data_IF_088271519876
#
_entry.id   IF_088271519876
#
_cell.length_a   1.000
_cell.length_b   1.000
_cell.length_c   1.000
_cell.angle_alpha   90.00
_cell.angle_beta   90.00
_cell.angle_gamma   90.00
#
_symmetry.space_group_name_H-M   'P 1'
#
loop_
_entity.id
_entity.type
_entity.pdbx_description
1 polymer ?
#
# COMPACT_ATOMS: atom_id res chain seq x y z
N UNK A 1 32.72 31.40 -40.94
CA UNK A 1 34.18 31.65 -40.99
C UNK A 1 34.77 31.26 -39.57
N UNK A 2 35.45 30.25 -39.29
CA UNK A 2 36.40 29.82 -38.17
C UNK A 2 35.40 29.88 -37.05
N UNK A 3 35.53 28.77 -36.04
CA UNK A 3 36.62 27.49 -36.01
C UNK A 3 36.03 26.17 -34.78
N UNK A 4 36.19 25.67 -35.11
CA UNK A 4 35.65 23.90 -34.55
C UNK A 4 37.31 24.05 -33.46
N UNK A 5 36.82 23.62 -32.14
CA UNK A 5 37.89 23.37 -31.10
C UNK A 5 37.51 21.66 -30.69
N UNK A 6 37.92 20.34 -31.47
CA UNK A 6 37.64 19.33 -30.68
C UNK A 6 38.95 19.08 -29.42
N UNK A 7 38.24 18.56 -28.50
CA UNK A 7 39.35 17.97 -27.06
C UNK A 7 38.77 16.48 -27.28
N UNK A 8 39.87 15.62 -27.44
CA UNK A 8 39.55 14.31 -27.07
C UNK A 8 39.91 13.57 -25.96
N UNK A 9 39.33 12.62 -25.85
CA UNK A 9 40.74 11.41 -25.02
C UNK A 9 40.54 11.74 -23.65
N UNK A 10 40.47 10.94 -22.73
CA UNK A 10 40.80 9.66 -21.85
C UNK A 10 40.11 8.85 -21.38
N UNK A 11 40.43 7.47 -22.15
CA UNK A 11 40.00 6.33 -21.43
C UNK A 11 40.41 5.78 -19.71
N UNK A 12 40.01 5.50 -18.95
CA UNK A 12 41.23 4.79 -17.62
C UNK A 12 40.02 3.80 -17.73
N UNK A 13 40.55 2.52 -18.32
CA UNK A 13 40.22 1.23 -18.02
C UNK A 13 40.97 0.73 -16.59
N UNK A 14 39.82 0.01 -15.46
CA UNK A 14 40.85 -0.94 -13.99
C UNK A 14 40.11 -1.69 -14.06
N UNK A 15 41.30 -3.10 -15.11
CA UNK A 15 40.67 -4.62 -14.44
C UNK A 15 40.94 -4.72 -12.70
N UNK A 16 40.08 -5.24 -12.03
CA UNK A 16 40.26 -5.76 -10.69
C UNK A 16 40.17 -7.52 -11.12
N UNK A 17 41.17 -8.09 -11.04
CA UNK A 17 41.48 -9.10 -10.74
C UNK A 17 41.14 -10.36 -9.66
N UNK A 18 40.45 -11.27 -10.53
CA UNK A 18 39.94 -12.58 -9.23
C UNK A 18 41.24 -13.62 -8.76
N UNK A 19 41.50 -13.68 -7.77
CA UNK A 19 42.39 -14.66 -6.84
C UNK A 19 41.70 -15.69 -6.29
N UNK A 20 41.55 -16.47 -6.84
CA UNK A 20 41.01 -18.12 -6.48
C UNK A 20 42.15 -18.69 -5.86
N UNK A 21 41.81 -19.23 -4.96
CA UNK A 21 42.59 -20.50 -4.12
C UNK A 21 42.17 -20.95 -3.21
N UNK A 22 41.05 -22.39 -3.09
CA UNK A 22 41.87 -23.17 -3.83
C UNK A 22 42.69 -24.46 -2.44
N UNK A 23 41.77 -25.56 -1.96
CA UNK A 23 42.62 -26.90 -1.20
C UNK A 23 41.26 -27.33 -0.28
N UNK A 24 41.06 -28.02 -0.82
CA UNK A 24 41.49 -29.93 -0.59
C UNK A 24 41.57 -30.63 0.36
N UNK A 25 41.00 -31.58 0.39
CA UNK A 25 41.20 -33.14 0.38
C UNK A 25 40.66 -32.99 2.23
N UNK A 26 39.87 -34.46 2.57
CA UNK A 26 39.75 -35.54 1.87
C UNK A 26 39.10 -36.31 3.24
N UNK A 27 38.50 -37.74 2.46
CA UNK A 27 37.92 -39.02 2.47
C UNK A 27 38.07 -39.46 3.80
N UNK A 28 37.39 -40.53 4.53
CA UNK A 28 36.69 -41.57 3.86
C UNK A 28 35.44 -41.92 4.74
N UNK A 29 34.68 -42.54 4.30
CA UNK A 29 34.37 -44.17 4.75
C UNK A 29 33.84 -45.00 6.08
N UNK A 30 32.86 -45.53 5.75
CA UNK A 30 32.64 -47.17 6.13
C UNK A 30 31.56 -46.66 7.64
N UNK A 31 30.12 -47.51 7.44
CA UNK A 31 29.68 -48.49 7.32
C UNK A 31 28.97 -49.37 8.13
N UNK A 32 27.69 -49.35 8.15
CA UNK A 32 26.68 -50.95 8.66
C UNK A 32 26.91 -51.01 9.93
N UNK A 33 25.33 -50.94 10.71
CA UNK A 33 24.34 -52.24 10.01
C UNK A 33 23.44 -52.26 11.37
N UNK A 34 22.08 -52.38 10.78
CA UNK A 34 20.97 -52.93 11.34
C UNK A 34 20.95 -53.73 12.55
N UNK A 35 19.72 -53.48 13.04
CA UNK A 35 19.18 -54.82 14.23
C UNK A 35 18.01 -54.75 14.53
N UNK A 36 16.76 -55.38 13.98
CA UNK A 36 15.51 -55.57 14.54
C UNK A 36 15.50 -56.17 15.68
N UNK A 37 14.34 -55.68 15.88
CA UNK A 37 13.11 -57.10 16.73
C UNK A 37 12.61 -55.80 17.94
N UNK A 38 11.64 -55.26 17.92
CA UNK A 38 10.15 -56.27 18.67
C UNK A 38 9.60 -56.48 19.62
N UNK A 39 8.62 -56.18 19.87
CA UNK A 39 7.75 -56.72 21.27
C UNK A 39 6.52 -56.02 22.07
N UNK A 40 5.59 -56.13 21.03
CA UNK A 40 4.22 -55.99 22.29
C UNK A 40 4.05 -57.29 22.97
N UNK A 41 3.44 -57.39 24.12
CA UNK A 41 2.14 -56.71 23.99
C UNK A 41 1.35 -57.14 25.40
N UNK A 42 -0.40 -56.31 25.28
CA UNK A 42 -1.23 -56.28 26.44
C UNK A 42 -1.36 -56.46 27.51
N UNK A 43 -2.00 -55.53 28.18
CA UNK A 43 -3.89 -56.33 28.53
C UNK A 43 -4.63 -55.43 29.41
N UNK A 44 -5.64 -54.91 29.41
CA UNK A 44 -6.75 -54.72 30.06
C UNK A 44 -6.84 -54.22 31.44
N UNK A 45 -7.64 -53.47 31.51
CA UNK A 45 -9.40 -53.21 31.41
C UNK A 45 -9.74 -52.22 33.03
N UNK A 46 -10.94 -51.88 32.89
CA UNK A 46 -11.94 -51.30 33.47
C UNK A 46 -12.53 -50.20 33.73
N UNK A 47 -13.46 -50.05 33.49
CA UNK A 47 -14.13 -48.97 33.03
C UNK A 47 -14.65 -48.14 34.71
N UNK A 48 -14.88 -46.82 34.25
CA UNK A 48 -15.56 -46.47 34.85
C UNK A 48 -16.68 -44.77 34.54
N UNK A 49 -17.16 -44.97 34.47
CA UNK A 49 -18.87 -43.74 33.58
C UNK A 49 -18.56 -42.70 34.58
N UNK A 50 -18.37 -41.42 34.26
CA UNK A 50 -18.53 -40.32 34.86
C UNK A 50 -18.92 -39.34 33.87
N UNK A 51 -20.19 -38.95 33.81
CA UNK A 51 -20.39 -37.82 33.46
C UNK A 51 -19.42 -36.68 33.61
N UNK A 52 -18.97 -35.93 32.85
CA UNK A 52 -18.26 -34.28 33.08
C UNK A 52 -19.08 -33.71 31.55
N UNK A 53 -19.70 -32.69 32.39
CA UNK A 53 -19.62 -31.89 30.90
C UNK A 53 -18.47 -31.16 30.51
N UNK A 54 -18.45 -31.36 28.97
CA UNK A 54 -18.04 -30.75 27.86
C UNK A 54 -17.60 -29.22 28.35
N UNK A 55 -16.76 -28.92 29.02
CA UNK A 55 -16.55 -27.28 28.68
C UNK A 55 -15.99 -27.12 27.33
N UNK A 56 -16.49 -26.40 26.48
CA UNK A 56 -15.71 -26.49 24.74
C UNK A 56 -14.13 -25.51 25.65
N UNK A 57 -12.88 -26.28 26.41
CA UNK A 57 -11.76 -25.65 26.15
C UNK A 57 -11.69 -25.60 24.55
N UNK A 58 -11.43 -23.89 24.31
CA UNK A 58 -11.40 -23.30 22.85
C UNK A 58 -9.54 -23.94 22.94
N UNK A 59 -9.08 -24.56 22.01
CA UNK A 59 -7.44 -24.50 21.45
C UNK A 59 -7.06 -23.34 21.55
N UNK A 60 -6.61 -23.30 22.62
CA UNK A 60 -5.45 -21.56 22.39
C UNK A 60 -4.32 -22.25 21.79
N UNK A 61 -4.11 -21.53 20.44
CA UNK A 61 -3.18 -21.51 19.28
C UNK A 61 -2.09 -20.85 20.29
N UNK A 62 -1.03 -21.42 19.73
CA UNK A 62 0.16 -20.71 20.41
C UNK A 62 0.60 -19.10 19.68
N UNK A 63 -0.28 -18.06 20.04
CA UNK A 63 -0.18 -17.06 19.22
C UNK A 63 0.93 -16.14 20.13
N UNK A 64 1.24 -14.95 19.40
CA UNK A 64 2.18 -14.18 19.91
C UNK A 64 1.84 -13.16 21.12
N UNK A 65 3.06 -13.41 21.77
CA UNK A 65 2.91 -12.35 23.05
C UNK A 65 2.49 -10.80 22.46
N UNK A 66 3.17 -10.46 21.26
CA UNK A 66 3.43 -8.88 20.70
C UNK A 66 2.81 -9.41 19.88
N UNK A 67 1.90 -7.85 19.16
CA UNK A 67 1.65 -8.07 17.71
C UNK A 67 2.61 -7.20 17.24
N UNK A 68 3.07 -7.32 16.53
CA UNK A 68 3.65 -6.98 14.54
C UNK A 68 2.89 -5.86 13.88
N UNK A 69 3.06 -4.69 13.59
CA UNK A 69 1.85 -4.00 13.10
C UNK A 69 2.57 -2.98 11.94
N UNK A 70 2.68 -2.96 10.66
CA UNK A 70 3.05 -3.06 9.99
C UNK A 70 2.78 -1.89 8.72
N UNK A 71 3.63 -1.06 8.70
CA UNK A 71 3.07 0.47 7.84
C UNK A 71 3.47 0.37 6.04
N UNK A 72 2.81 0.57 5.39
CA UNK A 72 3.28 0.99 3.92
C UNK A 72 4.44 2.18 3.75
N UNK A 73 5.15 2.21 2.67
CA UNK A 73 6.01 3.43 2.79
C UNK A 73 5.37 5.08 2.76
N UNK A 74 4.11 4.75 2.57
CA UNK A 74 3.04 5.89 2.13
C UNK A 74 2.76 6.98 4.34
N UNK A 75 2.53 5.56 4.57
CA UNK A 75 2.69 6.30 6.30
C UNK A 75 3.82 6.35 7.01
N UNK A 76 4.86 5.90 6.73
CA UNK A 76 6.10 5.93 6.95
C UNK A 76 6.94 6.93 7.44
N UNK A 77 6.73 8.02 6.46
CA UNK A 77 7.20 9.63 7.06
C UNK A 77 6.96 9.89 8.39
N UNK A 78 7.74 10.55 8.97
CA UNK A 78 7.88 11.27 10.58
C UNK A 78 6.67 12.00 10.74
N UNK A 79 5.82 12.90 9.93
CA UNK A 79 4.98 13.47 9.97
C UNK A 79 3.75 12.55 10.62
N UNK A 80 3.33 11.40 10.15
CA UNK A 80 2.59 10.21 11.21
C UNK A 80 3.24 9.65 12.02
N UNK A 81 4.20 10.02 13.04
CA UNK A 81 4.63 9.38 13.88
C UNK A 81 3.80 9.69 15.20
N UNK A 82 2.71 10.36 15.50
CA UNK A 82 2.32 10.84 16.51
C UNK A 82 0.97 9.70 15.97
N UNK A 83 0.84 9.85 15.06
CA UNK A 83 -0.99 8.91 14.75
C UNK A 83 -0.44 7.53 14.80
N UNK A 84 0.79 7.14 14.24
CA UNK A 84 1.10 5.20 14.20
C UNK A 84 1.06 5.31 15.81
N UNK A 85 1.41 6.03 16.27
CA UNK A 85 2.16 5.71 18.42
C UNK A 85 0.56 5.52 18.91
N UNK A 86 -0.51 6.43 18.21
CA UNK A 86 -1.53 6.34 18.81
C UNK A 86 -2.06 5.08 18.49
N UNK A 87 -2.08 4.68 17.44
CA UNK A 87 -2.54 3.62 16.94
C UNK A 87 -1.86 2.11 18.06
N UNK A 88 -0.86 2.49 18.17
CA UNK A 88 0.06 1.12 18.79
C UNK A 88 -0.39 0.85 20.09
N UNK A 89 -0.66 1.90 20.75
CA UNK A 89 -1.34 2.49 22.12
C UNK A 89 -3.09 2.20 21.86
N UNK A 90 -3.72 1.95 21.20
CA UNK A 90 -4.86 1.47 20.82
C UNK A 90 -4.88 0.08 20.80
N UNK A 91 -4.17 -0.73 19.86
CA UNK A 91 -4.08 -2.16 19.64
C UNK A 91 -3.21 -2.72 20.77
N UNK A 92 -2.52 -2.25 21.36
CA UNK A 92 -2.28 -2.40 23.33
C UNK A 92 -3.19 -2.44 23.80
N UNK A 93 -4.28 -0.92 24.05
CA UNK A 93 -5.35 -1.13 24.97
C UNK A 93 -6.16 -2.14 24.64
N UNK A 94 -6.64 -2.83 23.40
CA UNK A 94 -7.62 -3.77 23.10
C UNK A 94 -7.05 -5.13 23.71
N UNK A 95 -5.54 -5.22 23.38
CA UNK A 95 -5.66 -6.84 23.43
C UNK A 95 -4.57 -7.01 24.73
N UNK A 96 -4.62 -6.01 25.46
CA UNK A 96 -3.41 -6.14 26.79
C UNK A 96 -1.57 -6.79 25.98
N UNK A 97 -1.57 -6.83 24.97
CA UNK A 97 -0.52 -7.31 23.97
C UNK A 97 0.56 -6.23 23.58
N UNK A 98 1.63 -6.11 23.75
CA UNK A 98 2.70 -5.21 23.59
C UNK A 98 2.38 -5.18 21.45
N UNK A 99 3.03 -3.88 21.53
CA UNK A 99 2.83 -3.59 19.85
C UNK A 99 4.05 -3.35 19.10
N UNK A 100 5.02 -3.68 18.45
CA UNK A 100 5.90 -3.63 17.65
C UNK A 100 5.77 -2.82 16.22
N UNK A 101 6.06 -1.54 15.96
CA UNK A 101 5.68 -1.12 14.63
C UNK A 101 6.97 -1.22 13.80
N UNK A 102 6.56 -1.72 12.70
CA UNK A 102 7.83 -2.04 11.64
C UNK A 102 7.29 -1.05 10.13
N UNK A 103 7.89 -0.06 10.40
CA UNK A 103 7.74 0.75 9.12
C UNK A 103 8.34 0.25 7.60
N UNK A 104 8.04 0.03 6.07
CA UNK A 104 8.06 -0.39 5.41
C UNK A 104 8.77 0.23 4.20
N UNK A 105 9.67 0.25 3.56
CA UNK A 105 9.71 0.77 1.96
C UNK A 105 9.27 -0.06 1.11
N UNK A 106 8.67 -0.59 1.03
CA UNK A 106 8.03 -1.61 -0.39
C UNK A 106 7.10 -1.95 -0.37
N UNK A 107 5.85 -1.65 -0.63
CA UNK A 107 4.79 -2.62 -0.93
C UNK A 107 4.73 -4.13 -0.65
N UNK A 108 5.30 -4.63 -1.26
CA UNK A 108 5.75 -6.19 -1.13
C UNK A 108 6.27 -6.53 0.19
N UNK A 109 7.00 -5.93 0.65
CA UNK A 109 7.36 -6.50 2.00
C UNK A 109 6.33 -6.02 3.19
N UNK A 110 5.64 -5.18 2.79
CA UNK A 110 4.41 -5.06 3.97
C UNK A 110 3.18 -6.57 3.63
N UNK A 111 3.11 -6.88 2.19
CA UNK A 111 2.26 -7.67 1.52
C UNK A 111 2.53 -9.23 2.62
N UNK A 112 4.00 -9.53 2.18
CA UNK A 112 4.45 -10.74 1.80
C UNK A 112 4.72 -11.20 4.28
N UNK A 113 4.80 -9.65 4.58
CA UNK A 113 4.86 -9.91 6.01
C UNK A 113 3.60 -9.98 6.61
N UNK A 114 2.62 -9.73 6.23
CA UNK A 114 1.13 -9.78 6.29
C UNK A 114 0.50 -11.42 6.02
N UNK A 115 0.69 -11.84 4.85
CA UNK A 115 0.66 -12.84 4.50
C UNK A 115 1.37 -14.14 4.77
N UNK A 116 2.62 -14.33 5.53
CA UNK A 116 3.36 -15.37 5.88
C UNK A 116 3.37 -15.41 7.64
N UNK A 117 2.59 -14.25 8.07
CA UNK A 117 1.80 -14.09 9.08
C UNK A 117 3.06 -13.62 10.50
N UNK A 118 4.30 -13.08 10.01
CA UNK A 118 5.29 -12.55 10.13
C UNK A 118 4.90 -11.48 10.61
N UNK A 119 3.83 -10.61 10.41
CA UNK A 119 2.79 -9.34 10.62
C UNK A 119 1.81 -10.02 10.96
N UNK A 120 1.04 -9.69 12.43
CA UNK A 120 0.05 -9.87 12.69
C UNK A 120 -1.60 -8.85 12.40
N UNK A 121 -1.05 -8.16 12.18
CA UNK A 121 -1.53 -6.67 11.29
C UNK A 121 -0.86 -5.74 10.67
N UNK A 122 -1.64 -5.25 9.15
CA UNK A 122 -1.28 -4.43 8.54
C UNK A 122 -2.06 -3.33 7.78
N UNK A 123 -1.85 -2.05 8.04
CA UNK A 123 -2.59 -1.20 7.17
C UNK A 123 -1.88 -0.91 5.84
N UNK A 124 -3.28 -0.87 4.95
CA UNK A 124 -2.99 -1.41 3.42
C UNK A 124 -3.95 -0.79 2.17
N UNK A 125 -3.70 -0.41 1.20
CA UNK A 125 -4.99 -0.55 0.49
C UNK A 125 -5.62 -1.70 -0.12
N UNK A 126 -6.61 -1.65 -0.80
CA UNK A 126 -7.61 -2.46 -1.05
C UNK A 126 -7.02 -3.87 -2.11
N UNK A 127 -5.94 -2.96 -3.10
CA UNK A 127 -4.98 -3.61 -4.05
C UNK A 127 -4.50 -5.20 -2.91
N UNK A 128 -3.67 -4.24 -2.26
CA UNK A 128 -2.30 -5.31 -1.57
C UNK A 128 -3.13 -6.08 -0.42
N UNK A 129 -4.93 -5.81 0.00
CA UNK A 129 -5.12 -6.75 1.08
C UNK A 129 -5.86 -7.85 0.48
N UNK A 130 -5.89 -7.70 -1.37
CA UNK A 130 -6.50 -8.32 -2.51
C UNK A 130 -4.79 -9.59 -2.35
N UNK A 131 -3.92 -9.37 -3.06
CA UNK A 131 -2.72 -9.87 -2.69
C UNK A 131 -2.36 -10.18 -1.65
N UNK A 132 -2.27 -10.01 -0.18
CA UNK A 132 -2.43 -10.59 1.05
C UNK A 132 -3.31 -12.09 0.93
N UNK A 133 -4.19 -11.75 0.49
CA UNK A 133 -5.48 -12.37 0.82
C UNK A 133 -5.49 -13.92 -0.07
N UNK A 134 -4.62 -13.45 -1.40
CA UNK A 134 -4.13 -14.34 -2.57
C UNK A 134 -3.70 -15.96 -2.54
N UNK A 135 -2.55 -14.77 -1.45
CA UNK A 135 -1.48 -15.38 -1.09
C UNK A 135 -1.32 -16.02 0.05
N UNK A 136 -2.46 -15.93 0.98
CA UNK A 136 -2.98 -16.82 2.01
C UNK A 136 -4.00 -16.32 2.50
N UNK A 137 -5.21 -17.16 2.22
CA UNK A 137 -6.84 -17.42 2.71
C UNK A 137 -6.95 -16.65 4.50
N UNK A 138 -5.73 -17.11 5.19
CA UNK A 138 -6.19 -16.36 6.54
C UNK A 138 -5.92 -14.97 6.74
N UNK A 139 -5.41 -14.48 5.20
CA UNK A 139 -5.68 -12.71 5.42
C UNK A 139 -7.09 -12.39 5.52
N UNK A 140 -7.64 -11.57 6.56
CA UNK A 140 -9.18 -11.03 6.61
C UNK A 140 -8.69 -9.53 6.96
N UNK A 141 -10.13 -8.64 6.76
CA UNK A 141 -9.97 -7.55 6.93
C UNK A 141 -10.78 -6.92 8.31
N UNK A 142 -10.30 -6.18 9.42
CA UNK A 142 -10.60 -5.97 10.44
C UNK A 142 -11.53 -4.31 10.62
N UNK A 143 -11.20 -3.74 9.70
CA UNK A 143 -12.47 -2.46 9.74
C UNK A 143 -11.57 -1.42 8.47
N UNK A 144 -12.39 -0.51 8.08
CA UNK A 144 -11.91 0.63 7.11
C UNK A 144 -12.37 1.77 8.00
N UNK A 145 -12.29 2.72 7.55
CA UNK A 145 -12.15 4.20 7.72
C UNK A 145 -13.44 4.78 6.78
N UNK A 146 -14.46 4.98 7.53
CA UNK A 146 -15.76 5.76 6.50
C UNK A 146 -15.50 6.97 6.08
N UNK A 147 -16.41 7.41 4.94
CA UNK A 147 -16.86 9.17 5.24
C UNK A 147 -17.23 9.70 5.67
N UNK A 148 -18.26 10.70 5.74
CA UNK A 148 -18.98 11.75 6.31
C UNK A 148 -20.11 11.25 6.97
N UNK A 149 -20.83 10.22 6.58
CA UNK A 149 -21.79 9.42 6.53
C UNK A 149 -21.62 8.77 8.02
N UNK A 150 -20.40 8.12 7.83
CA UNK A 150 -20.45 7.12 9.35
C UNK A 150 -20.41 5.71 8.91
N UNK A 151 -20.48 5.31 7.33
CA UNK A 151 -20.90 4.51 7.18
C UNK A 151 -20.32 3.98 6.06
N UNK A 152 -20.42 3.01 5.25
CA UNK A 152 -19.82 2.34 3.85
C UNK A 152 -20.19 2.60 3.09
N UNK A 153 -21.15 3.55 2.81
CA UNK A 153 -21.72 4.58 1.68
C UNK A 153 -20.84 5.15 1.10
N UNK A 154 -19.87 5.75 1.90
CA UNK A 154 -19.40 6.78 1.19
C UNK A 154 -17.35 6.38 2.18
N UNK A 155 -17.49 5.63 2.71
CA UNK A 155 -16.10 5.17 2.68
C UNK A 155 -15.00 4.64 1.23
N UNK A 156 -14.63 5.95 0.71
CA UNK A 156 -14.17 6.37 -0.61
C UNK A 156 -12.79 7.40 -0.35
N UNK A 157 -11.98 7.50 -0.99
CA UNK A 157 -11.10 8.52 -1.38
C UNK A 157 -10.84 8.54 -2.81
N UNK A 158 -10.05 9.29 -3.52
CA UNK A 158 -9.85 9.35 -4.53
C UNK A 158 -8.53 9.14 -5.15
N UNK A 159 -8.61 8.24 -6.52
CA UNK A 159 -6.82 8.11 -7.46
C UNK A 159 -7.01 9.26 -8.32
N UNK A 160 -5.69 10.13 -8.17
CA UNK A 160 -5.84 10.78 -9.19
C UNK A 160 -4.52 10.20 -10.28
N UNK A 161 -4.90 11.47 -11.65
CA UNK A 161 -4.04 11.48 -12.71
C UNK A 161 -3.36 13.06 -12.95
N UNK A 162 -2.72 12.82 -12.54
CA UNK A 162 -2.41 14.87 -12.64
C UNK A 162 -1.05 15.03 -13.57
N UNK A 163 -1.10 16.17 -13.79
CA UNK A 163 0.14 17.25 -14.56
C UNK A 163 0.38 18.38 -14.31
N UNK A 164 1.74 18.86 -14.51
CA UNK A 164 2.04 20.19 -13.52
C UNK A 164 1.13 21.25 -14.45
N UNK A 165 0.84 22.42 -13.43
CA UNK A 165 0.46 23.82 -13.51
C UNK A 165 1.25 23.93 -14.62
N UNK A 166 0.24 24.44 -15.98
CA UNK A 166 0.95 25.03 -17.35
C UNK A 166 0.73 23.97 -18.70
N UNK A 167 0.59 22.24 -17.74
CA UNK A 167 0.82 21.58 -19.19
C UNK A 167 -0.93 21.05 -19.30
N UNK A 168 -1.53 21.67 -18.56
CA UNK A 168 -2.93 20.91 -18.87
C UNK A 168 -3.83 21.14 -20.01
N UNK A 169 -2.72 22.16 -20.72
CA UNK A 169 -3.39 22.66 -21.48
C UNK A 169 -3.28 21.66 -22.81
N UNK A 170 -2.55 20.93 -22.65
CA UNK A 170 -2.39 19.65 -24.08
C UNK A 170 -2.83 18.77 -23.51
N UNK A 171 -3.72 18.12 -22.38
CA UNK A 171 -4.75 17.05 -22.40
C UNK A 171 -5.88 17.95 -22.12
N UNK A 172 -6.52 19.03 -22.96
CA UNK A 172 -7.86 19.50 -23.14
C UNK A 172 -9.08 18.80 -23.67
N UNK A 173 -9.71 18.82 -23.34
CA UNK A 173 -10.95 17.94 -24.46
C UNK A 173 -12.36 18.87 -23.95
N UNK A 174 -12.48 19.74 -25.00
CA UNK A 174 -13.79 20.41 -24.76
C UNK A 174 -13.62 21.35 -23.20
N UNK A 175 -14.51 21.20 -22.11
CA UNK A 175 -14.68 21.65 -21.38
C UNK A 175 -13.91 20.78 -19.94
N UNK A 176 -13.36 19.31 -20.69
CA UNK A 176 -12.93 18.80 -19.47
C UNK A 176 -11.43 18.42 -20.14
N UNK A 177 -11.01 17.13 -19.74
CA UNK A 177 -9.57 16.44 -20.20
C UNK A 177 -9.96 15.03 -20.86
N UNK A 178 -8.83 14.54 -21.52
CA UNK A 178 -8.49 13.27 -22.16
C UNK A 178 -7.20 12.70 -21.99
N UNK A 179 -7.00 11.43 -21.88
CA UNK A 179 -5.92 10.86 -22.00
C UNK A 179 -5.17 10.38 -23.48
N UNK A 180 -5.91 10.54 -24.71
CA UNK A 180 -5.39 10.65 -25.40
C UNK A 180 -4.09 11.20 -25.72
N UNK A 181 -3.59 12.46 -24.85
CA UNK A 181 -1.97 13.28 -25.30
C UNK A 181 -0.91 12.26 -24.05
N UNK A 182 -1.21 11.00 -22.96
CA UNK A 182 -0.68 10.80 -22.05
C UNK A 182 0.61 9.64 -23.08
N UNK A 183 -0.09 9.08 -23.97
CA UNK A 183 0.15 8.38 -24.62
C UNK A 183 1.95 9.42 -25.04
N UNK A 184 3.47 8.67 -24.96
CA UNK A 184 4.47 8.79 -25.37
C UNK A 184 5.22 9.56 -24.43
N UNK A 185 4.63 10.13 -23.09
CA UNK A 185 4.64 10.75 -22.04
C UNK A 185 5.83 9.72 -21.05
N UNK A 186 6.09 10.70 -20.43
CA UNK A 186 6.94 9.84 -18.78
C UNK A 186 5.77 9.68 -17.68
N UNK A 187 5.39 9.13 -17.35
CA UNK A 187 4.45 8.87 -16.08
C UNK A 187 5.38 8.17 -14.89
N UNK A 188 4.56 8.57 -13.74
CA UNK A 188 4.88 7.85 -12.76
C UNK A 188 4.22 7.63 -12.25
N UNK A 189 3.89 5.78 -11.30
CA UNK A 189 3.14 5.05 -10.53
C UNK A 189 3.56 4.64 -9.12
N UNK A 190 2.84 4.55 -8.30
CA UNK A 190 3.00 4.71 -6.95
C UNK A 190 4.24 3.66 -6.98
N UNK A 191 3.05 2.11 -6.92
CA UNK A 191 3.73 0.90 -7.32
C UNK A 191 3.02 0.15 -7.79
N UNK A 192 3.33 -1.10 -8.44
CA UNK A 192 2.68 -1.99 -8.54
C UNK A 192 1.63 -3.04 -8.33
N UNK A 193 1.34 -2.50 -6.97
CA UNK A 193 0.36 -3.32 -5.65
C UNK A 193 -0.26 -2.08 -5.26
N UNK A 194 -0.51 -0.82 -5.73
CA UNK A 194 -0.61 0.66 -5.57
C UNK A 194 -2.13 1.03 -6.16
N UNK A 195 -3.05 0.49 -5.25
CA UNK A 195 -4.93 0.22 -5.54
C UNK A 195 -5.09 1.59 -6.56
N UNK A 196 -4.83 3.41 -6.00
CA UNK A 196 -5.07 3.73 -6.48
C UNK A 196 -4.07 4.62 -7.18
N UNK A 197 -2.86 4.44 -6.89
CA UNK A 197 -1.47 5.06 -7.02
C UNK A 197 -1.20 3.44 -8.93
N UNK A 198 -1.60 2.70 -8.99
CA UNK A 198 -1.69 2.03 -10.53
C UNK A 198 -2.80 1.21 -10.69
N UNK A 199 -3.74 0.31 -9.77
CA UNK A 199 -4.42 -0.58 -10.53
C UNK A 199 -5.41 0.28 -11.24
N UNK A 200 -6.12 1.41 -10.62
CA UNK A 200 -7.59 2.00 -10.96
C UNK A 200 -7.01 2.57 -11.81
N UNK A 201 -6.02 3.54 -12.04
CA UNK A 201 -5.37 4.67 -13.08
C UNK A 201 -4.94 3.86 -14.11
N UNK A 202 -4.57 2.62 -14.34
CA UNK A 202 -3.96 1.40 -15.75
C UNK A 202 -5.32 1.01 -16.13
N UNK A 203 -6.68 0.68 -15.32
CA UNK A 203 -7.36 -0.02 -15.43
C UNK A 203 -8.25 1.59 -16.15
N UNK A 204 -8.13 2.64 -15.75
CA UNK A 204 -8.90 3.87 -16.90
C UNK A 204 -8.16 4.06 -18.13
N UNK A 205 -6.69 3.65 -17.77
CA UNK A 205 -5.57 3.77 -19.03
C UNK A 205 -6.29 3.15 -20.48
N UNK A 206 -6.02 1.51 -19.81
CA UNK A 206 -6.59 0.80 -20.62
C UNK A 206 -7.94 0.57 -21.42
N UNK A 207 -9.15 1.28 -20.46
CA UNK A 207 -10.16 1.33 -21.03
C UNK A 207 -10.20 2.18 -21.97
N UNK A 208 -9.63 3.27 -22.40
CA UNK A 208 -9.63 4.32 -23.08
C UNK A 208 -8.66 4.12 -23.93
N UNK A 209 -7.16 3.45 -23.54
CA UNK A 209 -6.59 3.11 -24.88
C UNK A 209 -7.09 1.88 -25.84
N UNK A 210 -8.02 0.96 -24.97
CA UNK A 210 -8.33 -0.21 -26.08
C UNK A 210 -9.28 -0.31 -27.16
N UNK A 211 -9.62 1.32 -27.13
CA UNK A 211 -11.26 2.19 -28.03
C UNK A 211 -10.02 2.36 -29.19
N UNK A 212 -8.48 2.83 -29.42
CA UNK A 212 -8.00 3.38 -30.06
C UNK A 212 -6.87 2.19 -30.92
N UNK A 213 -6.39 2.13 -32.25
CA UNK A 213 -6.30 1.61 -33.08
C UNK A 213 -4.88 1.25 -32.64
N UNK A 214 -4.33 0.28 -32.70
CA UNK A 214 -2.82 -0.26 -32.10
C UNK A 214 -2.37 -0.45 -30.72
N UNK A 215 -3.74 -0.38 -29.53
CA UNK A 215 -3.76 -0.54 -28.18
C UNK A 215 -4.91 -1.68 -27.74
N UNK A 216 -5.61 -2.08 -28.71
CA UNK A 216 -6.83 -2.42 -28.30
C UNK A 216 -6.42 -4.28 -27.53
N UNK A 217 -5.39 -4.63 -27.34
CA UNK A 217 -4.42 -5.63 -26.49
C UNK A 217 -4.14 -5.14 -25.41
N UNK A 218 -4.08 -3.62 -24.82
CA UNK A 218 -3.13 -3.38 -24.24
C UNK A 218 -3.42 -4.17 -22.68
N UNK A 219 -2.27 -4.05 -21.60
CA UNK A 219 -2.50 -4.93 -20.24
C UNK A 219 -1.71 -3.88 -19.53
N UNK A 220 -2.38 -4.21 -17.96
CA UNK A 220 -1.75 -3.51 -17.05
C UNK A 220 -0.12 -3.94 -17.03
N UNK A 221 0.50 -5.29 -17.72
CA UNK A 221 1.84 -5.72 -17.55
C UNK A 221 2.80 -4.54 -18.25
N UNK A 222 1.69 -4.04 -20.13
CA UNK A 222 2.28 -3.31 -20.46
C UNK A 222 2.70 -1.77 -20.37
N UNK A 223 1.97 -1.26 -19.26
CA UNK A 223 2.21 0.02 -18.59
C UNK A 223 3.21 -0.52 -17.15
N UNK A 224 3.85 -1.40 -16.91
CA UNK A 224 4.93 -1.33 -15.92
C UNK A 224 6.69 -1.13 -16.32
N UNK A 225 6.43 -0.76 -18.10
CA UNK A 225 7.66 -0.94 -18.48
C UNK A 225 7.43 0.70 -19.66
N UNK A 226 8.53 1.25 -20.00
CA UNK A 226 8.04 2.65 -20.82
C UNK A 226 9.55 2.05 -21.81
N UNK A 227 9.29 2.82 -23.07
CA UNK A 227 10.02 2.62 -24.37
C UNK A 227 9.50 3.06 -25.37
N UNK A 228 9.93 2.84 -26.75
CA UNK A 228 9.92 3.42 -28.18
C UNK A 228 8.48 2.85 -28.98
N UNK A 229 7.95 1.43 -28.15
CA UNK A 229 7.39 0.74 -28.89
C UNK A 229 6.03 0.40 -27.83
N UNK A 230 6.10 1.60 -26.48
CA UNK A 230 5.06 1.37 -25.24
C UNK A 230 4.67 2.48 -25.43
N UNK A 231 3.32 2.22 -24.81
CA UNK A 231 2.20 3.55 -24.38
C UNK A 231 3.12 4.53 -23.66
N UNK A 232 4.27 4.29 -22.99
CA UNK A 232 4.72 5.52 -22.35
C UNK A 232 6.44 5.53 -22.54
N UNK A 233 6.83 6.60 -22.76
CA UNK A 233 8.20 6.93 -23.04
C UNK A 233 9.27 6.17 -22.20
N UNK A 234 8.86 6.40 -21.08
CA UNK A 234 9.16 5.82 -19.43
C UNK A 234 8.38 5.86 -18.47
N UNK A 235 8.46 4.59 -17.17
CA UNK A 235 7.38 4.51 -16.58
C UNK A 235 8.22 4.42 -15.35
N UNK A 236 8.08 5.34 -14.23
CA UNK A 236 8.57 5.20 -13.07
C UNK A 236 7.83 5.04 -11.46
N UNK A 237 8.49 4.50 -10.68
CA UNK A 237 7.85 3.91 -9.54
C UNK A 237 8.22 5.07 -8.41
N UNK A 238 7.44 5.76 -7.52
CA UNK A 238 7.99 6.72 -6.65
C UNK A 238 7.95 6.06 -5.20
N UNK A 239 7.51 4.29 -5.56
CA UNK A 239 7.45 3.48 -3.87
C UNK A 239 6.35 4.38 -2.90
N UNK A 240 6.11 5.40 -3.00
CA UNK A 240 4.60 6.17 -2.34
C UNK A 240 3.67 6.94 -3.62
N UNK A 241 2.89 7.18 -2.74
CA UNK A 241 1.93 8.64 -3.07
C UNK A 241 2.84 9.60 -3.44
N UNK A 242 3.50 10.37 -2.28
CA UNK A 242 4.11 11.42 -1.93
C UNK A 242 5.63 11.21 -2.90
N UNK A 243 6.16 10.02 -3.39
CA UNK A 243 7.52 9.79 -4.13
C UNK A 243 7.09 10.03 -6.02
N UNK A 244 5.54 9.65 -5.90
CA UNK A 244 4.85 9.81 -7.47
C UNK A 244 4.72 11.15 -7.71
N UNK A 245 3.94 11.81 -6.72
CA UNK A 245 3.44 13.20 -7.15
C UNK A 245 4.74 14.22 -7.01
N UNK A 246 6.31 13.87 -6.60
CA UNK A 246 7.31 14.84 -6.22
C UNK A 246 7.86 14.01 -7.58
N UNK A 247 7.73 13.22 -8.51
CA UNK A 247 8.18 12.75 -9.57
C UNK A 247 7.87 14.16 -10.83
N UNK A 248 6.62 14.05 -10.76
CA UNK A 248 6.05 15.25 -11.39
C UNK A 248 6.08 16.68 -11.09
N UNK A 249 6.27 17.10 -9.94
CA UNK A 249 6.54 18.36 -9.45
C UNK A 249 7.93 18.79 -9.71
N UNK A 250 8.87 17.23 -9.72
CA UNK A 250 10.55 17.78 -9.83
C UNK A 250 10.82 17.80 -11.47
N UNK A 251 9.70 17.25 -12.28
CA UNK A 251 9.86 17.39 -14.23
C UNK A 251 10.38 16.38 -14.17
N UNK A 252 10.20 15.01 -13.18
CA UNK A 252 11.07 13.66 -13.89
C UNK A 252 10.02 12.74 -14.90
N UNK A 253 8.81 13.26 -14.03
CA UNK A 253 7.43 12.67 -15.27
C UNK A 253 6.82 13.75 -15.42
N UNK A 254 6.19 13.72 -16.75
CA UNK A 254 5.16 14.56 -17.38
C UNK A 254 3.71 14.47 -17.15
N UNK A 255 3.09 12.93 -15.87
CA UNK A 255 2.10 12.77 -15.64
C UNK A 255 1.89 11.86 -14.12
N UNK A 256 1.68 11.78 -13.42
CA UNK A 256 1.64 11.29 -12.23
C UNK A 256 0.35 10.60 -11.73
N UNK A 257 0.26 9.17 -11.20
CA UNK A 257 -0.96 8.23 -10.28
C UNK A 257 -0.51 8.85 -9.07
N UNK A 258 -1.39 9.31 -8.23
CA UNK A 258 -1.13 9.48 -6.87
C UNK A 258 -2.46 9.23 -6.09
N UNK A 259 -2.97 9.58 -4.82
CA UNK A 259 -3.94 9.79 -4.31
C UNK A 259 -4.24 10.97 -3.34
N UNK A 260 -5.39 11.05 -2.97
CA UNK A 260 -5.89 13.03 -2.81
C UNK A 260 -5.01 12.19 -0.91
N UNK A 261 -5.41 11.46 -0.39
CA UNK A 261 -5.61 11.47 0.89
C UNK A 261 -3.61 11.29 1.56
N UNK A 262 -2.73 10.96 0.66
CA UNK A 262 -1.48 11.02 1.01
C UNK A 262 -0.62 12.32 0.71
N UNK A 263 -1.50 13.19 -0.21
CA UNK A 263 -1.20 14.25 -0.50
C UNK A 263 -1.66 15.52 -0.06
N UNK A 264 -2.82 15.40 1.00
CA UNK A 264 -4.05 16.37 1.41
C UNK A 264 -2.81 17.11 2.72
N UNK A 265 -1.59 16.66 3.76
CA UNK A 265 -1.10 16.96 5.13
C UNK A 265 0.05 18.22 3.69
N UNK A 266 0.36 17.84 2.21
CA UNK A 266 1.44 18.92 2.05
C UNK A 266 0.89 19.59 0.80
N UNK A 267 -0.30 19.58 0.57
CA UNK A 267 -0.92 20.43 -0.48
C UNK A 267 -2.21 20.91 -0.20
N UNK A 268 -2.54 21.84 -0.96
CA UNK A 268 -3.83 22.85 -0.47
C UNK A 268 -4.52 22.83 -2.03
N UNK A 269 -5.73 22.41 -2.44
CA UNK A 269 -6.32 23.17 -3.30
C UNK A 269 -6.28 24.65 -3.53
N UNK A 270 -6.21 24.98 -4.88
CA UNK A 270 -6.53 26.55 -4.59
C UNK A 270 -7.04 26.93 -5.74
N UNK A 271 -7.48 26.07 -6.68
CA UNK A 271 -8.52 26.38 -7.82
C UNK A 271 -9.71 25.31 -8.17
N UNK A 272 -11.07 25.30 -8.53
CA UNK A 272 -11.97 24.71 -8.82
C UNK A 272 -12.19 23.97 -7.53
N UNK A 273 -13.25 23.05 -7.56
CA UNK A 273 -13.76 21.69 -6.67
C UNK A 273 -12.53 20.96 -5.87
N UNK A 274 -12.42 20.92 -5.26
CA UNK A 274 -11.45 19.86 -4.57
C UNK A 274 -11.65 18.22 -4.79
N UNK A 275 -11.14 17.88 -5.72
CA UNK A 275 -10.78 16.11 -6.09
C UNK A 275 -11.47 15.55 -6.75
N UNK A 276 -12.03 16.91 -7.34
CA UNK A 276 -12.04 16.45 -9.59
C UNK A 276 -10.88 16.92 -10.47
N UNK A 277 -11.38 16.39 -11.63
CA UNK A 277 -10.67 16.87 -12.56
C UNK A 277 -10.93 18.80 -12.77
N UNK A 278 -9.52 19.12 -13.33
CA UNK A 278 -9.61 20.58 -13.35
C UNK A 278 -9.17 21.41 -12.07
N UNK A 279 -9.48 20.37 -10.94
CA UNK A 279 -9.15 20.79 -9.48
C UNK A 279 -7.55 21.50 -9.67
N UNK A 280 -7.00 22.36 -8.93
CA UNK A 280 -5.45 23.34 -8.76
C UNK A 280 -5.16 23.07 -7.58
N UNK A 281 -3.91 22.04 -7.37
CA UNK A 281 -3.36 22.00 -5.85
C UNK A 281 -2.28 22.77 -5.89
N UNK A 282 -1.91 23.81 -4.71
CA UNK A 282 -0.94 24.00 -4.60
C UNK A 282 0.32 23.57 -3.26
N UNK A 283 1.66 23.40 -3.58
CA UNK A 283 2.34 22.30 -2.50
C UNK A 283 2.33 23.57 -1.37
N UNK A 284 1.74 23.16 -0.11
CA UNK A 284 2.63 24.37 1.16
C UNK A 284 3.38 24.87 1.19
N UNK A 285 3.76 26.21 1.79
CA UNK A 285 4.84 26.82 2.30
C UNK A 285 5.70 25.95 3.42
N UNK A 286 5.32 25.30 4.09
CA UNK A 286 5.65 24.52 5.34
C UNK A 286 5.83 23.16 5.02
N UNK A 287 5.42 22.58 4.00
CA UNK A 287 5.49 21.14 3.32
C UNK A 287 6.56 20.53 3.66
N UNK A 288 6.83 19.64 4.28
CA UNK A 288 8.18 18.60 4.86
C UNK A 288 8.27 17.50 3.76
N UNK A 289 9.54 16.85 3.74
CA UNK A 289 9.70 15.94 2.57
C UNK A 289 8.80 14.80 2.32
N UNK A 290 9.26 14.91 0.98
CA UNK A 290 9.99 15.16 0.00
C UNK A 290 9.48 16.32 -0.72
N UNK A 291 8.64 17.16 -0.79
CA UNK A 291 7.94 18.46 -1.24
C UNK A 291 8.87 19.42 -0.36
N UNK A 292 9.30 19.81 0.43
CA UNK A 292 10.64 20.80 0.79
C UNK A 292 11.19 21.34 -0.28
N UNK A 293 11.58 20.99 -1.52
CA UNK A 293 12.34 20.80 -2.52
C UNK A 293 11.66 21.64 -3.42
N UNK A 294 10.19 21.46 -3.32
CA UNK A 294 8.84 22.06 -4.75
C UNK A 294 8.41 22.64 -3.84
N UNK A 295 7.57 23.56 -3.38
CA UNK A 295 7.10 24.39 -2.58
C UNK A 295 6.95 25.30 -3.45
N UNK A 296 5.24 25.95 -3.04
CA UNK A 296 4.69 26.48 -4.09
C UNK A 296 4.43 26.02 -5.65
N UNK A 297 5.20 25.20 -5.70
CA UNK A 297 4.67 24.30 -6.88
C UNK A 297 3.00 23.63 -7.40
N UNK A 298 2.68 23.75 -8.51
CA UNK A 298 1.51 23.36 -8.79
C UNK A 298 1.08 22.43 -9.59
N UNK A 299 0.05 21.70 -9.18
CA UNK A 299 -0.60 20.27 -10.03
C UNK A 299 -1.70 20.54 -10.43
N UNK A 300 -2.21 20.17 -11.74
CA UNK A 300 -3.87 20.20 -11.84
C UNK A 300 -4.12 18.64 -12.04
N UNK A 301 -5.79 18.12 -11.69
CA UNK A 301 -5.79 16.69 -11.89
C UNK A 301 -6.63 16.58 -12.83
N UNK A 302 -5.92 15.69 -13.93
CA UNK A 302 -6.79 15.30 -15.31
C UNK A 302 -7.94 14.49 -15.36
N UNK A 303 -7.41 13.58 -13.93
CA UNK A 303 -8.82 12.65 -14.13
C UNK A 303 -8.93 12.38 -12.69
N UNK A 304 -9.85 12.10 -12.44
CA UNK A 304 -10.40 11.83 -10.53
C UNK A 304 -11.28 10.79 -10.48
N UNK A 305 -10.97 9.81 -10.00
CA UNK A 305 -11.62 8.21 -9.76
C UNK A 305 -11.67 8.08 -8.19
N UNK A 306 -12.94 7.51 -7.54
CA UNK A 306 -13.67 7.35 -6.60
C UNK A 306 -13.23 5.63 -6.06
N UNK A 307 -12.57 5.45 -5.19
CA UNK A 307 -11.42 4.49 -4.64
C UNK A 307 -12.23 3.65 -3.30
N UNK A 308 -12.28 2.74 -3.57
CA UNK A 308 -12.90 1.73 -2.24
C UNK A 308 -11.52 2.19 -0.95
N UNK A 309 -11.69 2.70 0.04
CA UNK A 309 -10.72 2.67 1.41
C UNK A 309 -10.52 1.14 1.80
N UNK A 310 -8.60 1.37 1.77
CA UNK A 310 -8.09 0.19 2.37
C UNK A 310 -8.44 -0.47 3.67
N UNK A 311 -8.02 -1.27 4.16
CA UNK A 311 -8.34 -1.79 5.36
C UNK A 311 -7.52 -2.14 6.30
N UNK A 312 -7.66 -1.53 7.79
CA UNK A 312 -6.31 -2.68 8.42
C UNK A 312 -7.10 -3.96 7.91
N UNK A 313 -6.02 -4.83 7.76
CA UNK A 313 -6.03 -6.40 7.82
C UNK A 313 -4.87 -6.61 9.12
N UNK A 314 -5.42 -8.33 9.12
CA UNK A 314 -4.88 -9.12 9.63
C UNK A 314 -4.50 -10.88 9.33
N UNK A 315 -3.83 -11.52 10.09
CA UNK A 315 -3.70 -12.92 9.71
C UNK A 315 -4.09 -13.62 10.86
N UNK A 316 -5.28 -14.50 10.14
CA UNK A 316 -5.94 -14.96 11.40
C UNK A 316 -5.30 -16.33 11.74
N UNK A 317 -4.04 -16.46 11.31
CA UNK A 317 -3.90 -17.68 11.75
C UNK A 317 -2.43 -16.98 12.74
N UNK A 318 -2.34 -15.73 12.92
CA UNK A 318 -1.26 -15.45 13.67
C UNK A 318 -1.58 -14.37 15.02
N UNK A 319 -3.28 -14.25 15.25
CA UNK A 319 -3.52 -13.32 15.60
C UNK A 319 -5.15 -14.02 16.66
N UNK A 320 -5.05 -14.13 17.82
CA UNK A 320 -5.97 -14.74 18.41
C UNK A 320 -7.43 -14.12 18.02
N UNK A 321 -8.67 -14.98 18.02
CA UNK A 321 -9.55 -14.63 17.92
C UNK A 321 -10.63 -13.49 18.34
N UNK A 322 -10.14 -13.77 20.13
CA UNK A 322 -10.92 -13.10 20.92
C UNK A 322 -9.65 -11.49 21.15
N UNK A 323 -8.68 -11.57 20.83
CA UNK A 323 -7.93 -10.30 20.34
C UNK A 323 -8.81 -9.26 19.13
N UNK A 324 -9.01 -9.96 17.94
CA UNK A 324 -9.90 -9.52 16.86
C UNK A 324 -11.09 -8.82 17.44
N UNK A 325 -12.23 -9.63 17.90
CA UNK A 325 -13.14 -9.30 18.93
C UNK A 325 -12.95 -8.00 19.51
N UNK A 326 -11.92 -7.92 20.44
CA UNK A 326 -11.51 -6.62 21.29
C UNK A 326 -10.98 -5.41 20.34
N UNK A 327 -9.87 -5.80 19.21
CA UNK A 327 -10.29 -4.80 18.39
C UNK A 327 -11.28 -4.19 17.51
N UNK A 328 -12.33 -4.91 17.36
CA UNK A 328 -13.75 -4.60 16.66
C UNK A 328 -14.10 -3.57 17.72
N UNK A 329 -14.33 -4.45 18.38
CA UNK A 329 -15.41 -3.08 19.53
C UNK A 329 -14.50 -2.08 20.03
N UNK A 330 -13.13 -2.07 20.41
CA UNK A 330 -12.40 -0.90 20.32
C UNK A 330 -12.74 0.23 19.12
N UNK A 331 -12.19 -0.07 18.01
CA UNK A 331 -12.26 0.60 16.85
C UNK A 331 -13.47 1.01 15.96
N UNK A 332 -14.22 0.81 16.52
CA UNK A 332 -15.48 0.89 15.98
C UNK A 332 -16.27 1.63 16.91
N UNK A 333 -15.86 1.97 18.21
CA UNK A 333 -16.48 2.73 19.69
C UNK A 333 -16.47 4.08 18.83
N UNK A 334 -17.46 4.41 19.94
CA UNK A 334 -17.20 6.47 19.83
C UNK A 334 -15.90 6.92 20.57
N UNK A 335 -15.57 6.00 21.02
CA UNK A 335 -14.36 6.75 21.36
C UNK A 335 -13.04 7.06 20.75
N UNK A 336 -12.94 5.74 19.99
CA UNK A 336 -11.53 6.40 18.99
C UNK A 336 -12.59 6.94 17.50
N UNK A 337 -13.99 6.96 17.19
CA UNK A 337 -14.16 7.71 16.39
C UNK A 337 -14.05 9.15 16.92
N UNK A 338 -13.79 9.93 17.98
CA UNK A 338 -13.67 10.94 18.69
C UNK A 338 -12.56 11.14 18.87
N UNK A 339 -11.55 10.13 18.65
CA UNK A 339 -9.79 10.60 19.06
C UNK A 339 -9.60 11.61 17.95
N UNK A 340 -9.03 12.18 18.46
CA UNK A 340 -8.17 13.45 17.05
C UNK A 340 -7.22 13.78 16.56
N UNK A 341 -6.28 12.52 16.99
CA UNK A 341 -4.91 11.42 16.29
C UNK A 341 -5.46 10.74 15.71
N UNK A 342 -6.38 10.37 15.40
CA UNK A 342 -6.91 9.14 14.80
C UNK A 342 -7.41 9.81 13.10
N UNK A 343 -8.99 10.76 13.94
CA UNK A 343 -9.89 11.52 12.84
C UNK A 343 -9.16 12.78 13.07
N UNK A 344 -8.35 13.36 12.53
CA UNK A 344 -7.93 14.87 12.77
C UNK A 344 -9.27 15.39 12.66
N UNK A 345 -9.30 17.05 13.24
CA UNK A 345 -10.66 17.48 12.81
C UNK A 345 -9.66 18.63 11.47
N UNK A 346 -10.70 18.88 10.88
CA UNK A 346 -10.39 19.91 9.34
C UNK A 346 -9.97 21.70 9.68
N UNK A 347 -10.18 21.70 10.86
CA UNK A 347 -10.03 23.06 11.72
C UNK A 347 -8.66 22.96 12.09
N UNK A 348 -7.53 21.44 12.16
CA UNK A 348 -6.44 21.33 13.11
C UNK A 348 -5.30 21.74 12.61
N UNK A 349 -4.51 21.87 12.94
CA UNK A 349 -3.09 21.95 12.98
C UNK A 349 -2.47 20.73 12.86
N UNK A 350 -3.06 19.50 13.26
CA UNK A 350 -2.61 18.03 13.00
C UNK A 350 -2.79 17.48 12.27
N UNK A 351 -1.38 16.14 11.89
CA UNK A 351 -1.73 15.80 10.84
C UNK A 351 -1.63 14.00 11.14
N UNK A 352 -2.68 13.84 10.84
CA UNK A 352 -3.17 12.58 11.21
C UNK A 352 -3.81 11.19 9.56
N UNK A 353 -3.82 10.44 9.49
CA UNK A 353 -4.20 9.15 8.30
C UNK A 353 -5.62 9.67 8.35
N UNK A 354 -6.83 9.83 8.78
CA UNK A 354 -8.11 10.77 8.50
C UNK A 354 -8.55 12.40 8.95
N UNK A 355 -9.06 12.44 8.08
CA UNK A 355 -9.86 13.83 7.75
C UNK A 355 -11.21 13.48 8.80
N UNK A 356 -11.89 15.01 9.73
CA UNK A 356 -12.94 14.33 10.46
C UNK A 356 -13.56 15.71 10.10
N UNK A 357 -14.83 15.32 9.02
CA UNK A 357 -15.64 16.59 9.03
C UNK A 357 -16.94 16.57 9.49
N UNK A 358 -17.43 15.25 9.62
CA UNK A 358 -18.85 15.26 10.20
C UNK A 358 -18.52 13.64 10.92
N UNK A 359 -19.08 12.70 10.31
CA UNK A 359 -19.45 11.67 11.82
C UNK A 359 -18.26 10.21 10.96
N UNK A 360 -17.20 10.17 10.63
CA UNK A 360 -16.04 9.75 9.92
C UNK A 360 -15.69 8.72 11.47
N UNK A 361 -15.47 7.32 10.98
CA UNK A 361 -15.32 6.54 11.88
C UNK A 361 -14.53 5.09 11.42
N UNK A 362 -14.28 4.21 12.17
CA UNK A 362 -14.20 3.08 11.34
C UNK A 362 -15.65 2.29 11.38
N UNK A 363 -15.84 1.22 10.75
CA UNK A 363 -16.79 0.49 10.13
C UNK A 363 -15.82 -0.80 10.21
N UNK A 364 -17.09 -2.08 10.06
CA UNK A 364 -16.34 -3.38 10.14
C UNK A 364 -16.59 -3.42 8.77
N UNK A 365 -15.84 -4.21 8.09
CA UNK A 365 -16.19 -4.86 6.51
C UNK A 365 -15.84 -6.43 6.21
N UNK A 366 -16.29 -6.90 5.17
CA UNK A 366 -16.00 -8.51 4.83
C UNK A 366 -15.55 -8.67 3.42
N UNK A 367 -14.97 -9.48 2.95
CA UNK A 367 -13.90 -9.58 1.84
C UNK A 367 -14.98 -9.14 0.69
N UNK A 368 -16.11 -9.53 0.73
CA UNK A 368 -17.11 -8.88 -0.66
C UNK A 368 -17.09 -7.76 -0.66
N UNK A 369 -16.62 -7.14 0.30
CA UNK A 369 -16.81 -5.49 0.08
C UNK A 369 -15.87 -4.93 -0.54
N UNK A 370 -14.31 -5.89 -1.16
CA UNK A 370 -13.44 -5.70 -2.16
C UNK A 370 -13.19 -5.92 -3.38
N UNK A 371 -14.47 -6.58 -3.65
CA UNK A 371 -14.64 -7.34 -4.91
C UNK A 371 -14.78 -6.06 -6.46
N UNK A 372 -15.23 -5.14 -6.52
CA UNK A 372 -15.32 -4.12 -6.76
C UNK A 372 -13.54 -3.59 -7.49
N UNK A 373 -12.78 -4.13 -6.52
CA UNK A 373 -11.55 -3.47 -6.64
C UNK A 373 -10.58 -4.72 -7.37
N UNK A 374 -10.89 -6.12 -6.81
CA UNK A 374 -10.52 -7.38 -7.14
C UNK A 374 -10.83 -7.69 -8.94
N UNK A 375 -11.77 -7.24 -9.26
CA UNK A 375 -12.24 -7.27 -10.90
C UNK A 375 -11.83 -6.14 -11.42
N UNK A 376 -10.73 -5.27 -11.01
CA UNK A 376 -10.00 -4.37 -12.03
C UNK A 376 -8.72 -5.18 -12.34
N UNK A 377 -8.07 -6.22 -11.41
CA UNK A 377 -7.27 -6.58 -11.74
C UNK A 377 -7.62 -8.17 -12.64
N UNK A 378 -8.33 -8.74 -13.08
CA UNK A 378 -8.89 -9.77 -13.98
C UNK A 378 -8.70 -9.38 -15.03
#
# INVERSE_FOLDING_TARGET
MKTRKLFASSLAALLFAAMLAGCSTGSDTSSQTAGTEDSTPSTSSTGSTASSEESAEGTSGDYADTITLVWYPNESAEDYDVAREEYARLFKEATGKEVEQKLTTDYAIAIESLASGTAQICFMGAQGYIEAKNANDAVEPLFVNSGASGTLDDALYYSFLSVNKGDEGEYADGDGYSLDNIAGTRISFVSNSSTSGFVVPTNSIISHFSQIDGWADLTQDDLIEGGSDMLFSQVLFGGSHQGSAYNLLSGNADVAAFCNTEIAPYATCTEGEANTAGAVYTINDDATAPFDTVTGSQFVIIQSTPVLNGPFAYNSDALDPADVEAIQELFTSDEVANNELIFVPEDSDGVGMFEKTENERFVLVDDAWFDPIRNLSE
#
